data_IF_874097675606
#
_entry.id   IF_874097675606
#
_cell.length_a   1.000
_cell.length_b   1.000
_cell.length_c   1.000
_cell.angle_alpha   90.00
_cell.angle_beta   90.00
_cell.angle_gamma   90.00
#
_symmetry.space_group_name_H-M   'P 1'
#
loop_
_entity.id
_entity.type
_entity.pdbx_description
1 polymer ?
#
# COMPACT_ATOMS: atom_id res chain seq x y z
N UNK A 1 -54.82 -0.47 -38.91
CA UNK A 1 -54.10 -1.38 -38.49
C UNK A 1 -52.80 -1.28 -38.66
N UNK A 2 -51.62 -1.04 -37.60
CA UNK A 2 -50.47 -0.94 -37.17
C UNK A 2 -49.53 -1.08 -36.32
N UNK A 3 -49.31 -2.22 -36.04
CA UNK A 3 -48.96 -2.42 -34.20
C UNK A 3 -47.49 -2.36 -34.42
N UNK A 4 -47.43 -1.19 -33.24
CA UNK A 4 -45.82 -0.73 -32.96
C UNK A 4 -45.34 -2.13 -31.91
N UNK A 5 -44.46 -2.58 -32.49
CA UNK A 5 -43.20 -3.54 -32.36
C UNK A 5 -42.47 -2.59 -31.37
N UNK A 6 -42.67 -3.11 -29.89
CA UNK A 6 -41.60 -2.35 -28.82
C UNK A 6 -40.49 -3.52 -29.02
N UNK A 7 -38.92 -2.28 -29.00
CA UNK A 7 -37.79 -3.27 -29.14
C UNK A 7 -37.59 -4.46 -28.34
N UNK A 8 -37.65 -5.97 -28.05
CA UNK A 8 -37.08 -6.55 -27.12
C UNK A 8 -35.56 -6.56 -26.38
N UNK A 9 -35.66 -5.83 -25.04
CA UNK A 9 -34.71 -5.69 -24.11
C UNK A 9 -33.78 -7.30 -24.65
N UNK A 10 -32.47 -6.80 -25.03
CA UNK A 10 -31.07 -7.83 -25.30
C UNK A 10 -31.44 -8.59 -23.27
N UNK A 11 -31.69 -9.62 -23.35
CA UNK A 11 -31.64 -10.41 -22.39
C UNK A 11 -29.77 -10.31 -21.90
N UNK A 12 -29.77 -9.42 -20.53
CA UNK A 12 -28.23 -9.72 -20.10
C UNK A 12 -27.99 -10.96 -20.26
N UNK A 13 -26.37 -11.58 -21.24
CA UNK A 13 -25.97 -12.77 -20.98
C UNK A 13 -25.64 -12.96 -19.69
N UNK A 14 -26.35 -14.08 -18.86
CA UNK A 14 -25.70 -14.92 -17.80
C UNK A 14 -24.29 -15.12 -18.04
N UNK A 15 -23.67 -14.19 -16.66
CA UNK A 15 -22.45 -14.64 -16.17
C UNK A 15 -21.93 -15.61 -16.18
N UNK A 16 -21.20 -16.85 -16.83
CA UNK A 16 -20.99 -17.93 -16.29
C UNK A 16 -20.29 -17.79 -15.19
N UNK A 17 -20.04 -18.37 -13.81
CA UNK A 17 -18.96 -18.62 -12.69
C UNK A 17 -18.01 -19.07 -13.77
N UNK A 18 -16.84 -18.38 -13.73
CA UNK A 18 -15.50 -18.87 -14.21
C UNK A 18 -14.94 -20.35 -12.97
N UNK A 19 -15.21 -21.41 -13.96
CA UNK A 19 -15.41 -22.62 -13.76
C UNK A 19 -13.69 -23.09 -13.56
N UNK A 20 -13.40 -22.99 -12.42
CA UNK A 20 -11.54 -23.37 -11.77
C UNK A 20 -11.15 -24.05 -12.83
N UNK A 21 -10.12 -23.62 -13.75
CA UNK A 21 -9.47 -25.01 -14.41
C UNK A 21 -9.28 -26.27 -13.58
N UNK A 22 -9.41 -27.11 -14.68
CA UNK A 22 -8.74 -28.67 -13.53
C UNK A 22 -7.30 -28.43 -13.54
N UNK A 23 -6.67 -29.23 -12.54
CA UNK A 23 -5.08 -29.36 -12.18
C UNK A 23 -4.79 -30.35 -12.86
N UNK A 24 -5.14 -30.22 -14.43
CA UNK A 24 -4.15 -31.11 -15.53
C UNK A 24 -3.56 -30.21 -15.99
N UNK A 25 -4.20 -29.17 -16.28
CA UNK A 25 -3.97 -28.36 -17.43
C UNK A 25 -2.47 -26.81 -17.23
N UNK A 26 -1.80 -27.54 -16.16
CA UNK A 26 -0.99 -26.52 -15.85
C UNK A 26 0.66 -27.36 -16.63
N UNK A 27 0.65 -27.08 -17.71
CA UNK A 27 1.89 -27.64 -18.77
C UNK A 27 3.10 -26.76 -17.89
N UNK A 28 3.79 -27.53 -17.76
CA UNK A 28 5.17 -27.59 -17.15
C UNK A 28 6.20 -26.71 -18.53
N UNK A 29 6.16 -25.03 -18.30
CA UNK A 29 6.94 -24.14 -18.43
C UNK A 29 6.62 -23.15 -17.59
N UNK A 30 7.21 -23.18 -16.47
CA UNK A 30 8.03 -22.03 -15.26
C UNK A 30 9.41 -22.25 -15.38
N UNK A 31 9.72 -20.92 -15.92
CA UNK A 31 10.82 -21.08 -15.74
C UNK A 31 11.64 -21.04 -14.87
N UNK A 32 12.17 -22.17 -14.18
CA UNK A 32 12.95 -22.22 -13.09
C UNK A 32 13.70 -20.65 -12.72
N UNK A 33 12.98 -20.17 -11.92
CA UNK A 33 13.61 -18.82 -11.62
C UNK A 33 14.00 -19.58 -9.97
N UNK A 34 15.73 -20.15 -9.97
CA UNK A 34 16.50 -20.02 -8.76
C UNK A 34 16.52 -18.49 -8.36
N UNK A 35 15.80 -18.89 -7.06
CA UNK A 35 15.74 -17.65 -6.36
C UNK A 35 17.14 -16.66 -6.14
N UNK A 36 17.18 -15.48 -6.78
CA UNK A 36 18.59 -14.73 -6.82
C UNK A 36 19.41 -14.97 -5.45
N UNK A 37 20.75 -15.08 -5.55
CA UNK A 37 21.13 -15.07 -4.09
C UNK A 37 21.45 -13.84 -3.58
N UNK A 38 21.47 -13.71 -2.22
CA UNK A 38 21.77 -12.63 -1.17
C UNK A 38 22.83 -11.36 -1.24
N UNK A 39 24.08 -12.24 -2.09
CA UNK A 39 25.15 -11.23 -2.57
C UNK A 39 24.85 -10.11 -3.82
N UNK A 40 23.78 -11.16 -4.84
CA UNK A 40 23.21 -9.93 -5.75
C UNK A 40 22.25 -9.07 -5.47
N UNK A 41 21.54 -9.28 -4.11
CA UNK A 41 20.98 -8.11 -3.55
C UNK A 41 21.66 -7.28 -3.28
N UNK A 42 22.72 -7.79 -2.54
CA UNK A 42 23.66 -6.71 -1.67
C UNK A 42 24.15 -5.60 -2.77
N UNK A 43 25.09 -6.76 -3.88
CA UNK A 43 25.59 -5.73 -4.48
C UNK A 43 24.76 -4.56 -5.28
N UNK A 44 23.90 -5.17 -5.46
CA UNK A 44 22.82 -3.99 -6.11
C UNK A 44 22.06 -2.45 -5.13
N UNK A 45 22.29 -3.30 -4.14
CA UNK A 45 21.90 -1.65 -2.45
C UNK A 45 23.36 -1.27 -2.75
N UNK A 46 24.41 -1.92 -2.64
CA UNK A 46 25.68 -1.06 -2.64
C UNK A 46 25.75 -0.44 -4.25
N UNK A 47 25.69 -0.54 -5.56
CA UNK A 47 25.79 0.29 -6.19
C UNK A 47 24.61 1.25 -6.36
N UNK A 48 23.38 0.71 -5.85
CA UNK A 48 22.15 2.20 -5.41
C UNK A 48 22.73 3.09 -4.53
N UNK A 49 23.45 2.91 -3.62
CA UNK A 49 23.94 3.98 -2.55
C UNK A 49 25.01 4.84 -3.46
N UNK A 50 26.38 4.30 -3.91
CA UNK A 50 26.90 4.66 -5.06
C UNK A 50 26.14 6.01 -5.57
N UNK A 51 25.36 5.30 -6.54
CA UNK A 51 24.88 6.04 -7.33
C UNK A 51 24.46 6.97 -6.95
N UNK A 52 23.77 6.86 -5.79
CA UNK A 52 22.72 8.37 -4.80
C UNK A 52 23.28 8.94 -4.11
N UNK A 53 25.05 8.30 -3.87
CA UNK A 53 25.48 9.11 -2.51
C UNK A 53 24.93 8.98 -1.29
N UNK A 54 24.14 8.03 -0.56
CA UNK A 54 23.23 8.27 -0.07
C UNK A 54 23.23 6.52 0.90
N UNK A 55 22.69 6.08 2.08
CA UNK A 55 22.58 5.31 2.91
C UNK A 55 21.12 4.52 1.74
N UNK A 56 21.35 3.11 1.80
CA UNK A 56 20.00 2.62 1.39
C UNK A 56 19.38 1.79 2.62
N UNK A 57 17.62 1.68 2.93
CA UNK A 57 17.19 1.18 3.40
C UNK A 57 16.34 0.77 2.58
N UNK A 58 15.75 -1.16 2.80
CA UNK A 58 14.80 -1.52 1.38
C UNK A 58 13.55 -1.78 2.44
N UNK A 59 12.23 -1.36 2.61
CA UNK A 59 11.36 -2.21 2.86
C UNK A 59 9.96 -2.77 1.92
N UNK A 60 10.60 -3.65 1.65
CA UNK A 60 9.91 -4.30 0.93
C UNK A 60 8.87 -5.47 1.05
N UNK A 61 7.62 -4.98 0.90
CA UNK A 61 6.36 -6.17 1.29
C UNK A 61 5.89 -6.97 -0.02
N UNK A 62 5.95 -7.71 0.20
CA UNK A 62 4.50 -9.51 -0.78
C UNK A 62 2.88 -8.43 -0.87
N UNK A 63 2.25 -8.69 -2.10
CA UNK A 63 1.72 -7.45 -2.88
C UNK A 63 0.28 -7.96 -1.62
N UNK A 64 0.49 -8.91 -0.84
CA UNK A 64 -0.56 -9.29 -0.30
C UNK A 64 -0.37 -9.30 1.20
N UNK A 65 0.39 -8.15 1.83
CA UNK A 65 0.61 -8.27 3.10
C UNK A 65 0.81 -6.76 3.33
N UNK A 66 -0.25 -6.59 4.50
CA UNK A 66 -0.17 -5.40 5.19
C UNK A 66 0.95 -4.83 5.89
N UNK A 67 1.28 -3.89 6.15
CA UNK A 67 2.15 -3.39 7.09
C UNK A 67 1.65 -3.16 8.19
N UNK A 68 2.23 -3.81 9.21
CA UNK A 68 2.08 -3.04 10.91
C UNK A 68 3.16 -2.55 11.86
N UNK A 69 2.53 -2.63 13.32
CA UNK A 69 3.89 -1.75 13.73
C UNK A 69 4.66 -2.19 14.13
N UNK A 70 4.87 -3.91 13.95
CA UNK A 70 5.78 -4.58 14.27
C UNK A 70 6.98 -4.49 13.29
N UNK A 71 6.70 -3.72 12.15
CA UNK A 71 7.72 -3.02 11.55
C UNK A 71 8.97 -2.26 11.96
N UNK A 72 8.16 -1.57 13.34
CA UNK A 72 9.07 -0.47 13.56
C UNK A 72 10.28 -0.72 14.19
N UNK A 73 9.99 -1.66 14.91
CA UNK A 73 11.54 -1.81 15.61
C UNK A 73 12.29 -2.45 14.99
N UNK A 74 12.17 -3.23 14.06
CA UNK A 74 12.81 -4.04 12.78
C UNK A 74 13.83 -2.73 11.73
N UNK A 75 12.80 -2.16 11.70
CA UNK A 75 13.70 -0.40 10.83
C UNK A 75 14.11 0.46 12.31
N UNK A 76 13.92 0.21 13.47
CA UNK A 76 14.57 1.10 14.43
C UNK A 76 16.29 0.11 14.71
N UNK A 77 16.26 -0.95 14.47
CA UNK A 77 17.56 -2.01 14.44
C UNK A 77 18.40 -1.54 13.09
N UNK A 78 17.68 -1.38 11.99
CA UNK A 78 18.72 -1.15 10.89
C UNK A 78 19.14 0.02 11.19
N UNK A 79 18.67 1.24 11.55
CA UNK A 79 18.67 2.76 11.20
C UNK A 79 19.40 3.08 12.67
N UNK A 80 19.84 2.24 13.65
CA UNK A 80 21.21 2.34 15.02
C UNK A 80 21.87 1.87 14.21
N UNK A 81 21.84 0.78 13.21
CA UNK A 81 23.29 0.41 12.71
C UNK A 81 24.01 1.66 11.60
N UNK A 82 23.03 2.27 10.69
CA UNK A 82 23.14 3.12 9.72
C UNK A 82 24.12 4.12 10.85
N UNK A 83 23.42 4.62 11.89
CA UNK A 83 23.68 5.56 12.26
C UNK A 83 23.31 6.96 12.00
N UNK A 84 23.87 8.15 12.03
CA UNK A 84 23.63 9.50 11.33
C UNK A 84 24.04 9.67 10.39
N UNK A 85 23.87 9.64 9.13
CA UNK A 85 24.15 10.03 7.59
C UNK A 85 23.46 11.49 7.24
N UNK A 86 24.12 11.64 5.97
CA UNK A 86 23.59 12.96 5.72
C UNK A 86 22.31 12.80 4.77
N UNK A 87 21.78 11.43 3.61
CA UNK A 87 21.18 11.33 3.57
C UNK A 87 20.69 9.54 3.68
N UNK A 88 19.50 9.52 3.62
CA UNK A 88 18.64 7.87 3.48
C UNK A 88 17.87 8.11 2.08
N UNK A 89 17.92 6.77 1.59
CA UNK A 89 17.06 6.27 0.62
C UNK A 89 16.38 5.34 0.86
N UNK A 90 14.75 5.60 1.39
CA UNK A 90 13.79 3.85 1.38
C UNK A 90 13.63 3.33 -0.33
N UNK A 91 13.94 2.40 -0.61
CA UNK A 91 13.46 1.41 -1.27
C UNK A 91 12.04 1.14 -0.99
N UNK A 92 11.22 1.04 -1.32
CA UNK A 92 9.77 1.13 -1.22
C UNK A 92 8.66 0.59 -1.66
N UNK A 93 8.34 -1.03 -1.66
CA UNK A 93 7.26 -1.31 -2.42
C UNK A 93 6.61 -1.97 -0.96
N UNK A 94 4.70 -1.69 -1.37
CA UNK A 94 4.30 -1.80 -0.47
C UNK A 94 2.56 -1.35 -0.68
N UNK A 95 1.45 -2.27 -0.35
CA UNK A 95 0.04 -1.80 -0.53
C UNK A 95 -0.23 -0.93 0.64
N UNK A 96 0.83 -0.38 1.66
CA UNK A 96 0.41 0.46 2.76
C UNK A 96 -0.36 -1.00 3.84
N UNK A 97 -0.95 0.10 4.80
CA UNK A 97 -1.36 -0.65 5.79
C UNK A 97 -1.72 0.25 6.93
N UNK A 98 -1.57 -0.08 8.38
CA UNK A 98 -2.04 1.16 9.64
C UNK A 98 -1.37 2.51 9.14
N UNK A 99 -3.03 3.38 9.02
CA UNK A 99 -2.35 4.71 8.80
C UNK A 99 -1.55 5.34 9.20
N UNK A 100 -1.38 5.30 10.79
CA UNK A 100 -0.54 5.72 11.33
C UNK A 100 1.16 5.80 11.31
N UNK A 101 0.97 4.69 11.10
CA UNK A 101 2.53 4.07 10.71
C UNK A 101 3.37 4.76 9.93
N UNK A 102 2.73 5.28 8.85
CA UNK A 102 3.41 6.17 8.13
C UNK A 102 4.40 7.45 8.45
N UNK A 103 3.51 7.68 9.61
CA UNK A 103 4.27 9.12 10.45
C UNK A 103 5.47 8.65 11.17
N UNK A 104 5.16 7.72 12.05
CA UNK A 104 5.95 7.20 12.53
C UNK A 104 7.50 6.68 12.24
N UNK A 105 7.52 5.89 10.90
CA UNK A 105 8.22 5.83 10.44
C UNK A 105 9.49 6.95 9.47
N UNK A 106 8.47 7.97 9.16
CA UNK A 106 8.78 9.36 8.62
C UNK A 106 9.76 9.88 10.04
N UNK A 107 9.23 10.24 11.42
CA UNK A 107 10.14 10.83 12.22
C UNK A 107 11.13 10.08 13.00
N UNK A 108 11.08 8.65 12.36
CA UNK A 108 12.14 7.78 12.82
C UNK A 108 13.34 7.84 11.98
N UNK A 109 13.26 7.57 10.65
CA UNK A 109 14.12 7.69 9.70
C UNK A 109 14.69 9.29 9.63
N UNK A 110 13.75 10.10 10.09
CA UNK A 110 14.54 11.77 10.07
C UNK A 110 15.47 12.00 11.15
N UNK A 111 15.09 10.95 12.83
CA UNK A 111 16.33 11.26 13.58
C UNK A 111 17.61 11.33 13.41
N UNK A 112 17.45 10.25 12.19
CA UNK A 112 19.14 9.77 11.62
C UNK A 112 19.57 10.02 9.94
N UNK A 113 18.74 10.84 9.66
CA UNK A 113 19.10 11.86 8.23
C UNK A 113 18.99 13.28 8.23
N UNK A 114 19.67 13.99 7.70
CA UNK A 114 19.05 15.30 7.04
C UNK A 114 18.22 15.26 5.64
N UNK A 115 18.61 14.54 4.88
CA UNK A 115 17.82 14.20 3.40
C UNK A 115 16.79 13.12 3.37
N UNK A 116 15.87 12.69 3.55
CA UNK A 116 14.63 11.60 3.33
C UNK A 116 14.11 11.50 1.70
N UNK A 117 14.50 10.83 1.06
CA UNK A 117 14.23 10.03 -0.05
C UNK A 117 13.68 8.70 -0.42
N UNK A 118 12.59 8.98 -0.98
CA UNK A 118 11.53 7.44 -0.95
C UNK A 118 12.32 6.95 -2.67
N UNK A 119 12.50 5.37 -3.19
CA UNK A 119 12.59 5.02 -4.09
C UNK A 119 11.51 4.19 -4.26
N UNK A 120 10.88 3.96 -5.39
CA UNK A 120 9.81 3.48 -5.77
C UNK A 120 9.70 2.78 -6.95
N UNK A 121 9.88 1.45 -7.10
CA UNK A 121 10.33 0.46 -8.08
C UNK A 121 9.09 0.36 -8.81
N UNK A 122 7.99 -0.24 -7.81
CA UNK A 122 7.10 -0.65 -8.39
C UNK A 122 5.88 0.53 -7.96
N UNK A 123 5.35 -0.09 -7.28
CA UNK A 123 4.07 0.82 -5.96
C UNK A 123 4.13 1.32 -4.67
N UNK A 124 3.75 2.00 -4.62
CA UNK A 124 3.92 2.64 -3.05
C UNK A 124 2.53 2.87 -2.69
N UNK A 125 1.48 2.18 -2.32
CA UNK A 125 -0.09 2.56 -2.00
C UNK A 125 -0.13 3.18 -0.71
N UNK A 126 -1.50 3.63 -1.05
CA UNK A 126 -2.11 4.10 0.89
C UNK A 126 -1.48 4.05 1.71
N UNK A 127 -1.21 4.20 2.98
CA UNK A 127 0.03 4.54 3.97
C UNK A 127 1.41 4.01 3.14
N UNK A 128 1.72 3.76 2.15
CA UNK A 128 2.94 3.44 1.84
C UNK A 128 3.30 4.89 0.73
N UNK A 129 1.93 5.51 0.47
CA UNK A 129 1.88 7.02 -0.19
C UNK A 129 2.48 7.70 0.65
N UNK A 130 1.66 7.83 2.24
CA UNK A 130 1.62 8.51 3.11
C UNK A 130 3.23 8.53 3.18
N UNK A 131 4.15 7.42 3.66
CA UNK A 131 5.38 7.14 3.63
C UNK A 131 6.32 8.01 2.89
N UNK A 132 5.40 7.59 1.45
CA UNK A 132 6.35 8.55 0.50
C UNK A 132 6.09 10.43 0.34
N UNK A 133 5.19 10.68 0.59
CA UNK A 133 4.83 11.79 1.31
C UNK A 133 5.88 12.85 2.02
N UNK A 134 6.54 11.99 2.83
CA UNK A 134 7.26 12.72 4.21
C UNK A 134 8.58 12.96 3.57
N UNK A 135 9.36 12.25 1.89
CA UNK A 135 10.33 12.40 1.56
C UNK A 135 10.44 13.40 0.93
N UNK A 136 11.62 14.24 1.04
CA UNK A 136 12.58 15.35 0.21
C UNK A 136 12.22 14.99 -1.13
N UNK A 137 12.40 14.30 -1.43
CA UNK A 137 12.20 13.61 -3.02
C UNK A 137 12.02 12.25 -3.26
N UNK A 138 10.97 12.07 -4.27
CA UNK A 138 10.46 10.73 -4.57
C UNK A 138 10.72 10.26 -5.55
N UNK A 139 11.88 9.30 -5.62
CA UNK A 139 12.35 9.08 -7.40
C UNK A 139 11.54 7.66 -7.69
N UNK A 140 10.96 8.22 -9.07
CA UNK A 140 10.17 6.85 -9.78
C UNK A 140 10.50 6.46 -11.20
N UNK A 141 10.29 5.40 -11.13
CA UNK A 141 10.71 5.10 -12.56
C UNK A 141 9.26 4.89 -13.60
N UNK A 142 9.52 4.11 -14.67
CA UNK A 142 8.33 4.29 -15.30
C UNK A 142 6.86 3.14 -15.41
N UNK A 143 7.30 2.16 -14.51
CA UNK A 143 6.53 1.44 -13.81
C UNK A 143 6.19 1.96 -12.53
N UNK A 144 6.42 2.58 -12.10
CA UNK A 144 6.51 3.74 -10.30
C UNK A 144 5.02 4.57 -10.39
N UNK A 145 4.55 4.12 -8.99
CA UNK A 145 2.95 4.04 -8.91
C UNK A 145 2.81 4.80 -7.15
N UNK A 146 1.78 5.29 -7.28
CA UNK A 146 1.27 6.14 -6.08
C UNK A 146 -0.14 5.88 -6.17
N UNK A 147 -1.03 5.77 -4.84
CA UNK A 147 -2.44 5.71 -5.12
C UNK A 147 -2.60 6.81 -4.01
N UNK A 148 -4.02 7.03 -3.90
CA UNK A 148 -5.28 7.86 -3.20
C UNK A 148 -5.03 7.54 -1.77
N UNK A 149 -5.14 7.96 -0.80
CA UNK A 149 -4.33 7.85 0.72
C UNK A 149 -5.84 8.29 1.83
N UNK A 150 -7.17 7.90 0.84
CA UNK A 150 -8.63 7.73 1.30
C UNK A 150 -8.09 6.22 1.84
N UNK A 151 -9.05 6.75 3.81
CA UNK A 151 -9.17 5.24 4.12
C UNK A 151 -10.39 4.72 4.03
N UNK A 152 -10.36 3.24 3.21
CA UNK A 152 -11.18 2.18 3.44
C UNK A 152 -11.34 1.79 4.77
N UNK A 153 -12.60 1.53 5.46
CA UNK A 153 -12.71 1.10 7.09
C UNK A 153 -14.11 -0.05 6.85
N UNK A 154 -13.22 -0.42 8.07
CA UNK A 154 -14.60 -1.85 8.13
C UNK A 154 -15.13 -1.54 9.49
N UNK A 155 -16.53 -1.58 9.74
CA UNK A 155 -16.79 -1.31 11.04
C UNK A 155 -18.46 -2.43 11.65
N UNK A 156 -17.78 -2.65 12.57
CA UNK A 156 -19.07 -3.87 13.04
C UNK A 156 -20.82 -3.93 12.56
N UNK A 157 -20.90 -2.31 12.84
CA UNK A 157 -21.98 -1.46 12.69
C UNK A 157 -22.38 -0.89 11.35
N UNK A 158 -21.22 -1.52 10.41
CA UNK A 158 -21.85 -1.56 8.73
C UNK A 158 -22.57 -2.88 8.26
N UNK A 159 -23.34 -2.97 7.52
CA UNK A 159 -23.98 -3.70 6.71
C UNK A 159 -23.11 -4.73 6.63
N UNK A 160 -23.54 -6.19 6.83
CA UNK A 160 -22.71 -7.48 6.71
C UNK A 160 -22.49 -7.42 5.40
N UNK A 161 -21.70 -8.65 4.64
CA UNK A 161 -21.56 -9.16 3.16
C UNK A 161 -22.74 -10.39 3.50
N UNK A 162 -23.60 -10.72 2.49
CA UNK A 162 -24.71 -11.45 2.86
C UNK A 162 -24.71 -13.02 3.03
N UNK A 163 -22.81 -13.75 2.80
CA UNK A 163 -22.71 -15.02 2.97
C UNK A 163 -21.85 -15.06 4.14
N UNK A 164 -21.20 -14.63 4.60
CA UNK A 164 -20.87 -14.86 5.78
C UNK A 164 -20.72 -13.98 6.99
N UNK A 165 -21.33 -12.50 7.12
CA UNK A 165 -21.54 -11.91 8.05
C UNK A 165 -20.32 -10.72 8.65
N UNK A 166 -19.20 -10.84 7.93
CA UNK A 166 -18.70 -10.14 7.72
C UNK A 166 -18.69 -8.28 7.64
N UNK A 167 -18.41 -7.65 8.00
CA UNK A 167 -18.81 -6.07 8.30
C UNK A 167 -18.27 -5.81 6.52
N UNK A 168 -19.11 -5.05 5.79
CA UNK A 168 -18.26 -4.84 4.85
C UNK A 168 -17.98 -2.85 4.62
N UNK A 169 -16.69 -3.34 4.24
CA UNK A 169 -15.67 -1.97 3.89
C UNK A 169 -16.46 -0.91 3.10
N UNK A 170 -16.27 0.10 3.83
CA UNK A 170 -17.20 1.24 3.26
C UNK A 170 -15.77 2.48 3.28
N UNK A 171 -15.52 3.19 1.81
CA UNK A 171 -14.72 4.23 2.00
C UNK A 171 -15.80 5.43 2.45
N UNK A 172 -14.54 6.48 2.81
CA UNK A 172 -15.06 8.02 3.64
C UNK A 172 -15.65 8.35 2.27
N UNK A 173 -15.27 8.35 0.98
CA UNK A 173 -15.54 8.99 -0.41
C UNK A 173 -17.17 8.21 -0.79
N UNK A 174 -16.89 6.94 -0.53
CA UNK A 174 -18.42 6.88 -0.69
C UNK A 174 -20.03 6.93 -0.18
N UNK A 175 -19.61 7.32 1.65
CA UNK A 175 -20.30 7.76 2.35
C UNK A 175 -20.85 9.14 1.63
N UNK A 176 -19.59 9.89 1.45
CA UNK A 176 -19.78 11.32 0.85
C UNK A 176 -20.53 11.56 0.02
N UNK A 177 -20.09 10.86 -1.22
CA UNK A 177 -20.97 10.62 -2.69
C UNK A 177 -22.37 10.14 -2.49
N UNK A 178 -22.74 9.25 -1.29
CA UNK A 178 -23.78 8.69 -1.05
C UNK A 178 -24.70 10.20 -0.49
N UNK A 179 -24.56 10.82 0.30
CA UNK A 179 -24.91 11.91 0.75
C UNK A 179 -24.80 13.12 -0.02
N UNK A 180 -24.19 13.31 -0.89
CA UNK A 180 -24.11 14.37 -1.94
C UNK A 180 -24.93 14.44 -2.88
N UNK A 181 -25.40 12.76 -3.76
CA UNK A 181 -26.29 11.99 -4.49
C UNK A 181 -27.49 12.53 -3.65
N UNK A 182 -27.98 12.33 -2.50
CA UNK A 182 -29.25 12.29 -1.94
C UNK A 182 -29.55 13.83 -1.65
N UNK A 183 -28.55 15.21 -1.38
CA UNK A 183 -28.68 16.70 -1.09
C UNK A 183 -28.93 16.71 -2.82
N UNK A 184 -28.56 16.19 -3.87
CA UNK A 184 -28.71 16.62 -4.91
C UNK A 184 -30.28 15.91 -5.66
N UNK A 185 -30.23 15.25 -5.40
CA UNK A 185 -31.33 14.13 -5.82
C UNK A 185 -32.97 15.28 -4.76
N UNK A 186 -32.65 14.95 -3.73
CA UNK A 186 -33.48 15.72 -3.01
C UNK A 186 -33.75 17.20 -3.01
N UNK A 187 -32.89 17.78 -3.85
CA UNK A 187 -32.63 19.47 -3.33
C UNK A 187 -33.73 20.16 -2.81
N UNK A 188 -34.82 20.43 -3.35
CA UNK A 188 -35.76 21.00 -2.89
C UNK A 188 -36.71 20.89 -2.58
N UNK A 189 -36.41 19.75 -1.94
CA UNK A 189 -37.40 18.65 -0.74
C UNK A 189 -37.66 19.19 0.40
N UNK A 190 -39.26 19.15 1.17
CA UNK A 190 -39.19 19.74 2.22
C UNK A 190 -38.61 19.15 3.70
N UNK A 191 -38.07 19.98 4.73
CA UNK A 191 -37.28 19.56 5.93
C UNK A 191 -37.85 17.81 6.26
N UNK A 192 -39.02 17.53 6.10
CA UNK A 192 -39.79 16.61 6.68
C UNK A 192 -39.40 15.57 5.71
N UNK A 193 -39.55 15.43 4.24
CA UNK A 193 -39.18 14.59 3.26
C UNK A 193 -36.64 14.09 3.30
N UNK A 194 -36.47 15.32 3.68
CA UNK A 194 -34.90 15.50 4.32
C UNK A 194 -34.67 14.44 5.03
N UNK A 195 -35.53 14.68 6.57
CA UNK A 195 -35.77 13.71 7.67
C UNK A 195 -35.82 12.21 7.43
N UNK A 196 -36.80 12.13 6.43
CA UNK A 196 -37.62 10.64 6.67
C UNK A 196 -36.23 10.27 5.21
N UNK A 197 -35.57 10.57 4.58
CA UNK A 197 -34.32 10.38 3.76
C UNK A 197 -33.22 9.95 4.84
N UNK A 198 -32.73 10.63 5.99
CA UNK A 198 -31.85 10.78 6.84
C UNK A 198 -32.14 9.43 7.76
N UNK A 199 -33.15 9.46 8.42
CA UNK A 199 -33.77 8.28 8.77
C UNK A 199 -33.41 6.92 8.33
N UNK A 200 -34.27 6.79 7.10
CA UNK A 200 -33.55 5.77 6.58
C UNK A 200 -32.47 5.27 6.27
N UNK A 201 -31.32 5.94 5.98
CA UNK A 201 -30.22 5.70 5.81
C UNK A 201 -29.46 5.41 7.07
N UNK A 202 -29.78 6.09 8.31
CA UNK A 202 -29.15 6.00 9.61
C UNK A 202 -30.02 4.47 9.74
N UNK A 203 -31.20 3.97 10.05
CA UNK A 203 -31.63 2.23 9.80
C UNK A 203 -30.87 1.11 9.37
N UNK A 204 -30.14 1.53 8.18
CA UNK A 204 -29.32 0.66 7.67
C UNK A 204 -27.81 1.12 8.24
N UNK A 205 -27.05 2.30 8.14
CA UNK A 205 -25.96 2.85 8.51
C UNK A 205 -25.88 3.38 9.55
N UNK A 206 -25.36 2.88 10.58
CA UNK A 206 -25.45 3.03 12.14
C UNK A 206 -24.25 4.44 11.99
N UNK A 207 -25.14 5.54 13.20
CA UNK A 207 -24.34 6.44 13.31
C UNK A 207 -23.10 6.78 13.55
N UNK A 208 -22.56 5.70 14.45
CA UNK A 208 -21.17 5.89 14.88
C UNK A 208 -20.26 5.18 13.91
N UNK A 209 -20.79 4.06 13.23
CA UNK A 209 -20.09 4.17 11.69
C UNK A 209 -19.37 5.12 10.90
N UNK A 210 -20.85 5.98 10.52
CA UNK A 210 -20.06 7.32 10.26
C UNK A 210 -19.08 8.09 10.68
N UNK A 211 -19.37 8.50 12.07
CA UNK A 211 -18.23 9.31 12.63
C UNK A 211 -17.21 8.38 12.78
N UNK A 212 -16.78 6.79 12.92
CA UNK A 212 -15.84 6.42 12.36
C UNK A 212 -14.79 6.63 11.37
N UNK A 213 -15.72 6.51 10.12
CA UNK A 213 -15.22 6.92 8.66
C UNK A 213 -14.68 7.76 8.72
N UNK A 214 -15.48 9.15 9.02
CA UNK A 214 -15.42 10.48 9.22
C UNK A 214 -13.51 10.51 10.15
N UNK A 215 -13.38 9.64 11.04
CA UNK A 215 -12.51 10.04 11.67
C UNK A 215 -11.43 9.61 10.78
N UNK A 216 -11.19 8.08 10.61
CA UNK A 216 -10.40 8.02 9.60
C UNK A 216 -9.93 8.91 8.08
N UNK A 217 -11.05 9.37 8.11
CA UNK A 217 -10.95 10.52 6.99
C UNK A 217 -9.49 11.90 7.90
N UNK A 218 -10.16 11.93 8.62
CA UNK A 218 -9.56 13.32 9.13
C UNK A 218 -7.88 12.60 9.20
N UNK A 219 -7.97 11.75 10.02
CA UNK A 219 -6.83 11.33 9.97
C UNK A 219 -5.73 10.67 8.93
N UNK A 220 -6.03 10.21 7.95
CA UNK A 220 -5.74 10.68 6.71
C UNK A 220 -4.80 11.84 6.65
N UNK A 221 -5.68 12.60 6.28
CA UNK A 221 -5.67 14.10 5.99
C UNK A 221 -3.94 15.18 6.91
N UNK A 222 -4.32 14.52 8.45
CA UNK A 222 -3.28 15.01 9.46
C UNK A 222 -2.37 13.96 9.03
N UNK A 223 -2.59 13.12 8.82
CA UNK A 223 -1.09 12.25 8.60
C UNK A 223 -0.16 12.84 7.06
N UNK A 224 -0.72 13.25 6.29
CA UNK A 224 -0.55 13.61 4.79
C UNK A 224 0.11 15.21 5.77
N UNK A 225 -0.77 15.75 5.80
CA UNK A 225 -0.18 17.08 5.90
C UNK A 225 0.80 17.30 7.02
N UNK A 226 0.71 16.40 8.16
CA UNK A 226 2.39 15.78 8.65
C UNK A 226 3.40 15.90 7.75
N UNK A 227 2.58 14.58 7.61
CA UNK A 227 4.15 14.00 6.36
C UNK A 227 5.03 15.38 5.06
N UNK A 228 3.95 15.81 4.53
CA UNK A 228 4.20 17.26 3.48
C UNK A 228 5.41 18.07 4.50
N UNK A 229 4.62 18.41 5.94
CA UNK A 229 5.57 19.70 6.37
C UNK A 229 6.56 19.15 7.13
N UNK A 230 7.02 18.11 7.08
CA UNK A 230 8.30 17.49 7.57
C UNK A 230 9.55 18.07 7.16
N UNK A 231 9.33 18.27 5.74
CA UNK A 231 10.39 18.91 4.36
C UNK A 231 9.70 20.40 3.68
N UNK A 232 8.53 20.18 4.00
CA UNK A 232 7.93 21.82 3.63
C UNK A 232 7.82 22.57 4.38
N UNK A 233 8.36 23.79 3.76
CA UNK A 233 8.22 24.77 5.01
C UNK A 233 6.49 25.61 4.92
N UNK A 234 5.88 25.58 5.97
CA UNK A 234 4.06 25.70 6.55
C UNK A 234 4.27 27.11 6.04
N UNK A 235 5.21 27.92 6.42
CA UNK A 235 4.85 29.30 6.38
C UNK A 235 4.75 29.69 4.73
N UNK A 236 5.18 29.00 3.76
CA UNK A 236 5.98 29.59 2.65
C UNK A 236 5.27 28.44 1.81
N UNK A 237 4.94 27.09 1.59
CA UNK A 237 4.30 26.51 0.91
C UNK A 237 2.96 25.89 1.34
N UNK A 238 1.95 26.26 2.12
CA UNK A 238 0.75 26.14 2.82
C UNK A 238 0.11 25.77 1.74
N UNK A 239 -0.38 26.60 0.69
CA UNK A 239 -1.11 25.86 -0.58
C UNK A 239 -1.19 25.00 -1.29
N UNK A 240 0.54 25.02 -1.04
CA UNK A 240 0.84 23.48 -2.37
C UNK A 240 0.54 22.41 -1.45
N UNK A 241 0.93 22.31 0.07
CA UNK A 241 0.73 21.02 1.30
C UNK A 241 -0.89 21.37 0.92
N UNK A 242 -1.81 22.12 0.57
CA UNK A 242 -3.36 21.75 0.84
C UNK A 242 -3.70 21.47 -0.46
N UNK A 243 -2.85 21.69 -1.73
CA UNK A 243 -3.61 20.87 -2.71
C UNK A 243 -3.43 19.69 -2.69
N UNK A 244 -1.49 19.24 -2.46
CA UNK A 244 -1.75 18.14 -2.39
C UNK A 244 -2.66 17.05 -1.85
N UNK A 245 -2.56 17.31 -0.77
CA UNK A 245 -3.70 17.04 0.42
C UNK A 245 -4.66 16.47 -0.46
N UNK A 246 -5.64 17.60 -0.82
CA UNK A 246 -6.87 17.41 -1.88
C UNK A 246 -7.09 16.69 -2.69
N UNK A 247 -6.29 16.49 -3.83
CA UNK A 247 -6.10 16.07 -4.59
C UNK A 247 -5.53 14.41 -4.37
N UNK A 248 -4.85 13.52 -3.43
CA UNK A 248 -4.71 12.81 -2.91
C UNK A 248 -5.62 12.05 -2.31
N UNK A 249 -6.31 13.19 -1.44
CA UNK A 249 -7.65 12.22 -0.49
C UNK A 249 -9.00 12.17 -1.08
N UNK A 250 -9.28 13.14 -2.03
CA UNK A 250 -10.63 13.58 -2.67
C UNK A 250 -10.58 13.80 -3.52
N UNK A 251 -9.82 13.86 -5.00
CA UNK A 251 -10.07 14.10 -6.33
C UNK A 251 -10.11 12.81 -7.14
N UNK A 252 -9.46 11.72 -6.59
CA UNK A 252 -9.58 10.70 -7.19
C UNK A 252 -10.96 9.70 -6.72
N UNK A 253 -11.80 9.20 -7.92
CA UNK A 253 -12.90 8.21 -7.60
C UNK A 253 -12.69 7.05 -7.53
N UNK A 254 -11.37 6.69 -7.47
CA UNK A 254 -11.01 4.69 -6.79
C UNK A 254 -9.99 5.22 -5.73
N UNK A 255 -10.05 4.20 -5.41
CA UNK A 255 -8.85 4.25 -4.07
C UNK A 255 -7.92 3.08 -4.98
N UNK A 256 -8.16 1.99 -6.02
CA UNK A 256 -6.93 1.41 -6.72
C UNK A 256 -6.57 2.95 -7.91
N UNK A 257 -6.84 3.79 -7.82
CA UNK A 257 -6.50 4.68 -9.40
C UNK A 257 -4.92 4.59 -9.06
N UNK A 258 -4.35 4.53 -10.18
CA UNK A 258 -2.69 4.45 -10.59
C UNK A 258 -1.90 5.58 -10.53
N UNK A 259 -1.17 6.44 -9.89
CA UNK A 259 -0.69 7.75 -10.25
C UNK A 259 0.78 7.63 -10.63
N UNK A 260 0.64 7.76 -11.66
CA UNK A 260 2.27 7.38 -12.31
C UNK A 260 3.05 9.24 -12.04
N UNK A 261 4.59 8.71 -12.13
CA UNK A 261 5.70 10.29 -12.08
C UNK A 261 5.01 10.96 -12.62
N UNK A 262 4.27 11.05 -14.05
CA UNK A 262 3.97 12.51 -14.54
C UNK A 262 2.82 13.56 -13.94
N UNK A 263 1.63 12.69 -13.29
CA UNK A 263 1.07 13.05 -12.65
C UNK A 263 1.49 13.62 -11.17
N UNK A 264 1.84 12.65 -10.33
CA UNK A 264 2.48 12.55 -9.44
C UNK A 264 3.65 14.20 -9.16
N UNK A 265 3.85 14.30 -10.35
CA UNK A 265 4.40 16.12 -10.69
C UNK A 265 3.30 16.98 -10.91
N UNK A 266 2.94 16.87 -11.75
CA UNK A 266 1.24 17.64 -11.55
C UNK A 266 0.66 17.89 -10.18
N UNK A 267 0.53 17.05 -9.65
CA UNK A 267 -0.30 16.92 -8.09
C UNK A 267 0.74 18.04 -7.19
N UNK A 268 2.19 18.24 -7.53
CA UNK A 268 3.33 18.72 -7.07
C UNK A 268 3.88 18.61 -6.17
N UNK A 269 4.26 16.86 -5.90
CA UNK A 269 5.09 16.12 -4.99
C UNK A 269 6.43 16.42 -5.91
N UNK A 270 7.50 16.13 -5.07
CA UNK A 270 8.80 16.68 -5.88
C UNK A 270 9.80 14.67 -6.10
N UNK A 271 8.67 14.85 -7.19
CA UNK A 271 9.35 13.53 -8.22
C UNK A 271 10.75 14.07 -9.07
N UNK A 272 11.55 12.79 -8.69
CA UNK A 272 12.54 12.40 -10.07
C UNK A 272 12.21 11.43 -10.57
N UNK A 273 12.58 11.60 -11.89
CA UNK A 273 12.55 10.39 -12.87
C UNK A 273 14.02 9.30 -12.67
N UNK A 274 13.90 8.48 -12.57
CA UNK A 274 14.65 7.13 -12.48
C UNK A 274 14.93 6.49 -13.53
N UNK A 275 16.13 7.26 -14.26
CA UNK A 275 16.43 7.12 -15.82
C UNK A 275 17.37 5.72 -15.94
N UNK A 276 18.34 5.33 -17.08
CA UNK A 276 19.61 5.06 -17.38
C UNK A 276 19.68 3.81 -16.55
N UNK A 277 21.13 4.13 -15.81
CA UNK A 277 21.49 3.17 -15.00
C UNK A 277 21.03 3.59 -13.52
N UNK A 278 20.42 4.47 -13.29
CA UNK A 278 19.94 4.26 -12.05
C UNK A 278 18.48 3.42 -11.51
N UNK A 279 17.24 3.56 -12.88
CA UNK A 279 16.07 3.05 -12.79
C UNK A 279 16.82 1.39 -13.42
N UNK A 280 17.72 1.03 -14.22
CA UNK A 280 17.99 -0.46 -14.49
C UNK A 280 18.42 -1.32 -12.89
N UNK A 281 18.92 -0.55 -11.83
CA UNK A 281 19.40 -1.10 -10.98
C UNK A 281 18.28 -0.81 -9.94
N UNK A 282 17.48 -0.20 -10.02
CA UNK A 282 16.04 -0.15 -8.72
C UNK A 282 15.04 -1.42 -9.97
N UNK A 283 15.42 -1.55 -10.62
CA UNK A 283 14.09 -2.64 -11.30
C UNK A 283 15.19 -4.24 -11.05
N UNK A 284 16.69 -4.11 -11.21
CA UNK A 284 17.37 -4.97 -10.74
C UNK A 284 17.02 -6.03 -9.96
N UNK A 285 16.91 -4.73 -8.49
CA UNK A 285 16.82 -5.39 -7.46
C UNK A 285 15.61 -5.28 -6.99
N UNK A 286 14.59 -4.62 -7.28
CA UNK A 286 12.95 -5.16 -6.94
C UNK A 286 12.74 -6.65 -7.90
N UNK A 287 13.23 -7.17 -9.03
CA UNK A 287 13.51 -8.20 -9.72
C UNK A 287 13.55 -9.65 -8.86
N UNK A 288 14.81 -9.04 -7.79
CA UNK A 288 15.40 -9.58 -7.26
C UNK A 288 14.12 -10.11 -6.22
N UNK A 289 13.59 -9.36 -5.77
CA UNK A 289 12.43 -9.68 -4.33
C UNK A 289 11.57 -10.21 -4.69
N UNK A 290 10.81 -9.87 -5.83
CA UNK A 290 9.83 -10.75 -6.08
C UNK A 290 10.13 -11.69 -6.71
N UNK A 291 10.45 -12.34 -6.80
CA UNK A 291 11.43 -13.76 -7.45
C UNK A 291 11.37 -14.42 -5.88
N UNK A 292 11.04 -13.67 -4.91
CA UNK A 292 10.60 -14.73 -3.38
C UNK A 292 8.84 -14.55 -2.80
N UNK A 293 8.08 -13.67 -3.78
CA UNK A 293 7.30 -13.37 -3.49
C UNK A 293 5.77 -14.77 -3.52
N UNK A 294 6.49 -15.94 -4.00
CA UNK A 294 5.55 -16.87 -4.60
C UNK A 294 6.51 -17.73 -4.14
N UNK A 295 7.67 -17.97 -3.40
CA UNK A 295 8.34 -18.83 -2.89
C UNK A 295 7.97 -19.53 -1.56
N UNK A 296 8.20 -20.68 -1.57
CA UNK A 296 7.50 -21.28 -0.48
C UNK A 296 8.46 -22.32 0.26
N UNK A 297 8.92 -22.80 1.40
CA UNK A 297 10.07 -23.84 1.88
C UNK A 297 9.23 -24.60 2.56
N UNK A 298 9.31 -26.19 2.21
CA UNK A 298 9.14 -26.80 3.46
C UNK A 298 10.16 -26.69 4.58
N UNK A 299 9.18 -26.55 5.68
CA UNK A 299 9.68 -26.44 6.98
C UNK A 299 9.09 -27.61 7.98
N UNK A 300 9.13 -27.49 9.39
CA UNK A 300 9.18 -28.65 10.43
C UNK A 300 9.44 -30.25 9.81
N UNK A 301 8.34 -30.87 10.66
CA UNK A 301 8.80 -32.36 10.75
C UNK A 301 8.07 -33.12 9.83
N UNK A 302 8.20 -34.58 9.82
CA UNK A 302 7.15 -35.54 8.95
C UNK A 302 5.91 -35.61 9.43
N UNK A 303 5.54 -35.56 10.53
CA UNK A 303 4.46 -35.71 11.45
C UNK A 303 3.98 -34.00 11.15
N UNK A 304 4.18 -33.13 10.98
CA UNK A 304 3.80 -31.99 11.45
C UNK A 304 4.28 -30.69 9.97
N UNK A 305 4.58 -31.14 9.08
CA UNK A 305 5.21 -30.55 8.07
C UNK A 305 4.02 -28.90 7.78
N UNK A 306 5.59 -28.03 7.57
CA UNK A 306 5.02 -26.59 7.37
C UNK A 306 5.49 -26.01 6.08
N UNK A 307 4.61 -24.68 5.45
CA UNK A 307 5.28 -23.99 4.62
C UNK A 307 5.62 -22.68 5.21
N UNK A 308 7.01 -22.12 5.08
CA UNK A 308 7.65 -20.99 5.46
C UNK A 308 7.77 -19.87 4.18
N UNK A 309 7.28 -18.76 3.85
CA UNK A 309 7.34 -18.16 2.76
C UNK A 309 8.02 -16.83 3.47
N UNK A 310 8.75 -16.02 3.09
CA UNK A 310 9.11 -14.48 3.34
C UNK A 310 7.91 -13.85 2.66
N UNK A 311 7.96 -12.95 3.64
CA UNK A 311 6.60 -12.13 3.04
C UNK A 311 6.85 -10.71 3.07
N UNK A 312 8.38 -10.49 4.04
CA UNK A 312 8.61 -8.72 3.95
C UNK A 312 10.15 -8.80 4.24
N UNK A 313 10.82 -7.89 3.40
CA UNK A 313 12.33 -7.38 3.73
C UNK A 313 12.35 -6.04 4.06
N UNK A 314 13.32 -6.27 4.79
CA UNK A 314 14.17 -4.61 5.54
C UNK A 314 15.70 -5.65 5.62
N UNK A 315 16.28 -4.78 4.21
CA UNK A 315 17.76 -4.89 4.35
C UNK A 315 18.33 -3.58 4.28
N UNK A 316 19.90 -3.31 4.30
CA UNK A 316 21.08 -2.77 4.10
C UNK A 316 21.26 -3.65 3.75
N UNK A 317 23.06 -2.11 3.78
CA UNK A 317 24.39 -3.16 3.37
C UNK A 317 24.75 -3.61 4.73
N UNK A 318 24.05 -3.36 6.17
CA UNK A 318 24.69 -4.05 7.07
C UNK A 318 24.22 -5.39 7.41
N UNK A 319 22.97 -5.33 7.64
CA UNK A 319 22.28 -6.71 7.64
C UNK A 319 20.60 -6.54 7.03
N UNK A 320 19.95 -8.14 6.67
CA UNK A 320 19.17 -8.50 5.88
C UNK A 320 17.88 -8.74 7.31
N UNK A 321 16.90 -8.78 7.42
CA UNK A 321 16.28 -8.63 7.80
C UNK A 321 14.45 -9.55 7.21
N UNK A 322 13.97 -10.58 7.34
CA UNK A 322 13.30 -11.27 6.69
C UNK A 322 11.99 -11.65 7.31
N UNK A 323 10.62 -11.15 7.11
CA UNK A 323 9.59 -11.61 7.95
C UNK A 323 8.84 -12.92 7.05
N UNK A 324 8.66 -13.99 7.58
CA UNK A 324 8.02 -15.09 7.26
C UNK A 324 6.55 -15.46 7.80
N UNK A 325 6.19 -15.82 7.20
CA UNK A 325 4.79 -16.73 7.54
C UNK A 325 4.92 -18.11 7.30
N UNK A 326 4.60 -18.68 8.37
CA UNK A 326 4.94 -20.01 8.77
C UNK A 326 3.09 -20.57 8.37
N UNK A 327 2.73 -21.71 7.53
CA UNK A 327 1.67 -22.23 7.74
C UNK A 327 1.51 -23.77 7.51
N UNK A 328 0.56 -24.30 8.71
CA UNK A 328 0.93 -25.89 8.59
C UNK A 328 0.30 -26.43 6.93
N UNK A 329 0.89 -27.05 6.85
CA UNK A 329 0.23 -28.06 5.73
C UNK A 329 -1.04 -28.80 5.57
N UNK A 330 -0.99 -29.18 6.68
CA UNK A 330 -2.29 -30.26 7.22
C UNK A 330 -3.75 -29.31 7.68
N UNK A 331 -3.17 -27.79 7.80
CA UNK A 331 -4.52 -26.93 8.07
C UNK A 331 -4.48 -27.03 9.68
N UNK A 332 -3.59 -27.83 10.81
CA UNK A 332 -3.81 -28.14 12.00
C UNK A 332 -3.08 -27.13 12.61
N UNK A 333 -3.61 -25.91 13.28
CA UNK A 333 -2.56 -24.76 13.74
C UNK A 333 -2.55 -23.39 12.87
N UNK A 334 -1.98 -22.69 14.31
CA UNK A 334 -2.13 -20.77 13.79
C UNK A 334 -1.22 -20.78 12.83
N UNK A 335 -1.77 -20.01 11.90
CA UNK A 335 -0.52 -19.05 11.13
C UNK A 335 0.77 -18.27 12.14
N UNK A 336 2.29 -18.75 11.79
CA UNK A 336 3.00 -18.20 12.96
C UNK A 336 3.70 -16.99 12.05
N UNK A 337 4.64 -15.97 12.35
CA UNK A 337 5.43 -15.27 12.09
C UNK A 337 6.57 -15.32 12.45
N UNK A 338 7.75 -14.86 12.13
CA UNK A 338 8.83 -15.30 12.36
C UNK A 338 9.68 -14.04 11.84
N UNK A 339 10.59 -13.36 12.65
CA UNK A 339 11.84 -12.38 11.62
C UNK A 339 12.90 -12.91 12.15
N UNK A 340 13.56 -13.37 10.77
CA UNK A 340 14.69 -13.96 10.70
C UNK A 340 15.68 -12.90 10.50
N UNK A 341 17.34 -12.87 10.79
CA UNK A 341 17.94 -11.66 10.95
C UNK A 341 19.78 -12.25 10.64
N UNK A 342 19.81 -12.05 9.20
CA UNK A 342 21.20 -12.63 8.69
C UNK A 342 22.32 -11.08 8.33
N UNK A 343 23.25 -11.15 9.20
CA UNK A 343 24.24 -10.28 8.47
C UNK A 343 24.74 -11.13 7.49
N UNK A 344 25.07 -10.27 6.43
CA UNK A 344 25.53 -10.39 4.73
C UNK A 344 26.32 -11.11 4.52
N UNK A 345 27.30 -10.86 5.53
CA UNK A 345 29.00 -11.90 5.70
C UNK A 345 28.28 -12.49 7.23
N UNK A 346 28.75 -13.89 6.51
CA UNK A 346 29.16 -14.83 7.21
C UNK A 346 30.25 -14.86 7.26
N UNK A 347 31.14 -14.43 8.43
CA UNK A 347 32.85 -14.58 9.08
C UNK A 347 32.72 -16.24 8.79
#
# INVERSE_FOLDING_TARGET
>A
MCAKRRPKLAQAAEVRPETALPPEAISATEPEMTPPSPEEVLALIQQLQELRQAHLLTLVASPDVILRGDIVEQVYEQLHQIGHVPQIDLFLHSVGGQTELPWRLITLIREYCQKFCVLIPAFAHSAATHLAMGADEIVMGPLSELSPVDPARTHPLLPGQKEDGSPLAVSAQDLRHCVEFIKKEVGDSSPEAKAAIVGALFDKIHPLAIGAIQQSYDLARLISTKALSSHMNPATEKEQIERIVNVLSDEFFSHHYRIGRKEAKEIGLKVVDAEGELWEKMWALYKNYRAYFTLARLTGNEKEPRAARPILWIDSVQERRILEQIQPLNQKGPTIVNWLTSAWTQD
#
